data_IF_319826607479
#
_entry.id   IF_319826607479
#
_cell.length_a   1.000
_cell.length_b   1.000
_cell.length_c   1.000
_cell.angle_alpha   90.00
_cell.angle_beta   90.00
_cell.angle_gamma   90.00
#
_symmetry.space_group_name_H-M   'P 1'
#
loop_
_entity.id
_entity.type
_entity.pdbx_description
1 polymer ?
#
# COMPACT_ATOMS: atom_id res chain seq x y z
N UNK A 1 -27.14 15.60 0.69
CA UNK A 1 -26.87 14.48 1.72
C UNK A 1 -26.26 13.23 1.40
N UNK A 2 -24.91 13.30 0.59
CA UNK A 2 -24.64 11.78 0.33
C UNK A 2 -22.61 11.81 0.56
N UNK A 3 -22.96 10.50 1.05
CA UNK A 3 -21.46 10.00 1.22
C UNK A 3 -20.90 9.35 2.96
N UNK A 4 -21.68 10.08 4.06
CA UNK A 4 -21.22 9.33 5.37
C UNK A 4 -21.34 7.78 5.43
N UNK A 5 -21.29 6.98 4.38
CA UNK A 5 -21.56 5.71 4.57
C UNK A 5 -20.51 4.82 4.73
N UNK A 6 -19.42 5.52 3.64
CA UNK A 6 -18.45 4.27 3.36
C UNK A 6 -17.07 4.81 3.87
N UNK A 7 -15.85 5.07 4.34
CA UNK A 7 -14.49 5.57 3.90
C UNK A 7 -14.20 5.18 2.73
N UNK A 8 -12.93 5.88 2.50
CA UNK A 8 -11.99 5.84 1.06
C UNK A 8 -10.56 5.85 1.53
N UNK A 9 -9.47 4.50 1.48
CA UNK A 9 -8.22 5.04 2.00
C UNK A 9 -7.37 4.61 0.28
N UNK A 10 -6.80 6.06 0.34
CA UNK A 10 -5.95 5.51 -0.41
C UNK A 10 -4.32 4.76 0.23
N UNK A 11 -3.83 4.05 -0.75
CA UNK A 11 -2.74 3.51 -0.57
C UNK A 11 -1.34 3.29 -1.62
N UNK A 12 -0.36 4.57 -1.38
CA UNK A 12 0.85 4.53 -2.44
C UNK A 12 1.48 3.41 -2.82
N UNK A 13 2.28 3.53 -3.53
CA UNK A 13 3.58 2.64 -4.03
C UNK A 13 4.37 2.56 -3.40
N UNK A 14 5.37 1.52 -3.46
CA UNK A 14 6.73 1.04 -2.81
C UNK A 14 7.73 2.36 -3.29
N UNK A 15 8.37 3.82 -2.51
CA UNK A 15 9.04 4.51 -2.81
C UNK A 15 8.15 6.06 -3.25
N UNK A 16 7.11 5.55 -2.99
CA UNK A 16 5.85 6.95 -3.08
C UNK A 16 5.69 7.16 -1.26
N UNK A 17 5.06 8.16 -1.38
CA UNK A 17 4.48 8.65 0.14
C UNK A 17 2.98 8.77 -0.05
N UNK A 18 2.31 9.51 0.93
CA UNK A 18 0.90 9.67 1.03
C UNK A 18 0.79 10.91 0.42
N UNK A 19 1.73 11.81 -0.33
CA UNK A 19 1.58 12.41 -1.20
C UNK A 19 1.43 12.47 -2.53
N UNK A 20 1.22 10.77 -2.83
CA UNK A 20 1.34 10.67 -4.16
C UNK A 20 0.05 10.90 -4.92
N UNK A 21 -1.04 10.59 -3.87
CA UNK A 21 -2.67 10.93 -4.27
C UNK A 21 -3.23 12.49 -4.10
N UNK A 22 -2.43 13.55 -3.74
CA UNK A 22 -2.82 14.25 -3.35
C UNK A 22 -3.94 14.90 -4.47
N UNK A 23 -2.71 15.47 -5.83
CA UNK A 23 -3.79 15.91 -6.86
C UNK A 23 -5.21 15.19 -7.37
N UNK A 24 -5.07 13.47 -7.07
CA UNK A 24 -6.34 13.07 -7.56
C UNK A 24 -7.56 13.52 -6.46
N UNK A 25 -7.14 13.41 -5.23
CA UNK A 25 -7.99 13.61 -4.36
C UNK A 25 -8.49 15.03 -4.62
N UNK A 26 -7.87 16.34 -4.43
CA UNK A 26 -8.37 17.57 -4.85
C UNK A 26 -9.51 17.42 -5.98
N UNK A 27 -9.18 16.30 -7.27
CA UNK A 27 -10.58 16.11 -8.07
C UNK A 27 -12.05 15.23 -7.87
N UNK A 28 -11.70 14.85 -6.35
CA UNK A 28 -12.97 13.79 -6.61
C UNK A 28 -13.71 14.66 -5.19
N UNK A 29 -15.07 14.79 -5.54
CA UNK A 29 -16.10 15.22 -4.63
C UNK A 29 -16.96 14.05 -3.72
N UNK A 30 -15.75 14.06 -3.16
CA UNK A 30 -16.12 12.99 -1.77
C UNK A 30 -15.58 13.82 -0.40
N UNK A 31 -16.05 13.54 0.33
CA UNK A 31 -15.23 14.18 1.93
C UNK A 31 -14.52 13.20 3.23
N UNK A 32 -15.27 12.05 2.89
CA UNK A 32 -14.57 11.14 3.78
C UNK A 32 -13.15 10.06 3.25
N UNK A 33 -12.53 10.93 2.93
CA UNK A 33 -10.67 10.23 2.67
C UNK A 33 -10.01 10.22 3.49
N UNK A 34 -8.86 9.46 3.51
CA UNK A 34 -7.44 9.55 4.12
C UNK A 34 -6.50 9.14 3.19
N UNK A 35 -5.72 9.65 3.35
CA UNK A 35 -4.32 9.08 2.39
C UNK A 35 -3.64 9.23 3.35
N UNK A 36 -3.36 7.21 3.28
CA UNK A 36 -2.72 6.62 4.32
C UNK A 36 -1.00 6.78 4.21
N UNK A 37 -0.45 7.31 4.76
CA UNK A 37 1.14 7.26 5.35
C UNK A 37 1.89 5.64 5.56
N UNK A 38 2.03 4.84 4.63
CA UNK A 38 2.20 2.96 4.75
C UNK A 38 3.63 3.06 5.95
N UNK A 39 4.25 3.41 6.08
CA UNK A 39 5.35 3.47 6.36
C UNK A 39 5.92 4.43 7.08
N UNK A 40 5.86 4.27 8.34
CA UNK A 40 6.06 4.93 9.98
C UNK A 40 7.45 5.40 9.82
N UNK A 41 7.97 6.66 9.91
CA UNK A 41 9.31 7.53 10.37
C UNK A 41 9.97 6.16 11.22
N UNK A 42 11.41 6.08 10.79
CA UNK A 42 11.82 5.61 12.01
C UNK A 42 11.65 4.15 12.01
N UNK A 43 11.02 3.58 11.64
CA UNK A 43 11.15 1.95 11.22
C UNK A 43 11.78 1.06 10.44
N UNK A 44 12.40 0.45 11.08
CA UNK A 44 13.41 -0.65 10.52
C UNK A 44 13.23 -2.15 10.14
N UNK A 45 13.31 -2.41 9.31
CA UNK A 45 13.30 -4.08 8.51
C UNK A 45 11.78 -4.51 8.25
N UNK A 46 10.53 -3.13 7.86
CA UNK A 46 9.25 -3.90 8.20
C UNK A 46 9.24 -4.57 6.48
N UNK A 47 8.25 -5.57 6.64
CA UNK A 47 7.86 -6.40 5.76
C UNK A 47 6.60 -5.89 5.35
N UNK A 48 6.19 -6.47 4.20
CA UNK A 48 4.77 -6.70 3.74
C UNK A 48 3.76 -6.88 4.31
N UNK A 49 3.93 -8.18 5.32
CA UNK A 49 3.06 -8.12 6.37
C UNK A 49 2.90 -7.85 7.57
N UNK A 50 3.92 -6.82 7.97
CA UNK A 50 3.76 -5.93 9.06
C UNK A 50 2.99 -4.96 8.20
N UNK A 51 3.22 -4.45 7.24
CA UNK A 51 2.24 -3.33 6.63
C UNK A 51 0.77 -4.15 6.53
N UNK A 52 0.18 -5.29 6.47
CA UNK A 52 -0.80 -5.11 6.46
C UNK A 52 -1.40 -5.51 7.49
N UNK A 53 -0.84 -6.03 8.56
CA UNK A 53 -1.16 -6.16 9.88
C UNK A 53 -1.80 -4.87 10.59
N UNK A 54 -0.58 -3.94 10.61
CA UNK A 54 -0.81 -2.27 10.84
C UNK A 54 -2.25 -1.59 10.25
N UNK A 55 -2.63 -2.00 8.71
CA UNK A 55 -3.53 -1.87 8.17
C UNK A 55 -5.06 -1.50 8.51
N UNK A 56 -4.86 -3.30 8.67
CA UNK A 56 -5.38 -4.18 9.43
C UNK A 56 -6.50 -3.59 10.34
N UNK A 57 -5.39 -3.35 11.84
CA UNK A 57 -5.94 -2.83 12.62
C UNK A 57 -6.50 -1.38 12.70
N UNK A 58 -5.92 -0.48 11.60
CA UNK A 58 -6.34 0.84 11.50
C UNK A 58 -7.67 0.51 10.92
N UNK A 59 -8.18 -0.15 9.80
CA UNK A 59 -9.05 -0.63 9.33
C UNK A 59 -10.46 -1.13 10.60
N UNK A 60 -10.02 -2.11 11.17
CA UNK A 60 -11.12 -2.49 12.34
C UNK A 60 -11.33 -1.19 13.07
N UNK A 61 -10.59 0.12 13.76
CA UNK A 61 -11.25 1.32 14.48
C UNK A 61 -12.51 1.71 13.57
N UNK A 62 -12.44 1.95 12.02
CA UNK A 62 -13.38 2.22 11.45
C UNK A 62 -14.76 1.99 11.74
N UNK A 63 -15.60 2.25 11.87
CA UNK A 63 -17.24 2.05 12.18
C UNK A 63 -17.84 1.50 10.61
N UNK A 64 -17.35 1.98 9.53
CA UNK A 64 -17.89 2.45 8.49
C UNK A 64 -17.31 1.46 7.40
N UNK A 65 -17.77 0.75 6.32
CA UNK A 65 -17.02 -0.11 5.32
C UNK A 65 -16.33 0.83 4.55
N UNK A 66 -15.01 0.37 4.49
CA UNK A 66 -14.01 0.74 3.69
C UNK A 66 -14.14 0.29 2.34
N UNK A 67 -13.63 1.42 1.23
CA UNK A 67 -13.29 1.72 -0.10
C UNK A 67 -11.80 1.96 -0.02
N UNK A 68 -10.85 0.83 -0.84
CA UNK A 68 -9.22 1.00 -0.82
C UNK A 68 -9.06 1.63 -2.44
N UNK A 69 -8.52 2.60 -2.45
CA UNK A 69 -7.44 2.44 -3.83
C UNK A 69 -6.17 2.34 -3.70
N UNK A 70 -5.39 1.45 -4.36
CA UNK A 70 -4.09 1.67 -3.98
C UNK A 70 -3.27 1.35 -5.87
N UNK A 71 -1.89 1.91 -5.20
CA UNK A 71 -1.20 1.83 -6.71
C UNK A 71 -0.18 0.79 -6.28
N UNK A 72 0.16 0.10 -7.12
CA UNK A 72 1.52 -1.13 -7.77
C UNK A 72 1.50 -1.63 -5.57
N UNK A 73 2.19 -1.75 -5.00
CA UNK A 73 2.72 -2.00 -3.42
C UNK A 73 0.97 -1.83 -2.72
N UNK A 74 0.56 -0.70 -2.96
CA UNK A 74 -0.52 -0.60 -2.62
C UNK A 74 -2.07 -1.20 -2.86
N UNK A 75 -1.53 -1.39 -4.03
CA UNK A 75 -2.81 -2.25 -4.59
C UNK A 75 -2.68 -3.45 -4.37
N UNK A 76 -1.37 -4.19 -3.75
CA UNK A 76 -1.02 -5.73 -3.52
C UNK A 76 -1.68 -5.73 -2.05
N UNK A 77 -1.52 -4.63 -1.39
CA UNK A 77 -2.35 -4.21 0.54
C UNK A 77 -3.57 -4.51 0.24
N UNK A 78 -4.24 -3.57 -1.00
CA UNK A 78 -5.71 -3.32 -0.85
C UNK A 78 -6.12 -5.03 -1.45
N UNK A 79 -5.46 -5.58 -1.80
CA UNK A 79 -5.89 -7.14 -2.32
C UNK A 79 -5.92 -8.22 -0.90
N UNK A 80 -4.38 -8.02 -0.31
CA UNK A 80 -4.62 -9.10 0.86
C UNK A 80 -5.40 -8.38 1.99
N UNK A 81 -5.53 -7.46 2.17
CA UNK A 81 -6.46 -6.42 3.37
C UNK A 81 -8.42 -7.42 2.63
N UNK A 82 -8.22 -7.18 1.65
CA UNK A 82 -10.00 -7.91 1.33
C UNK A 82 -10.02 -9.07 1.40
N UNK A 83 -8.43 -10.12 1.30
CA UNK A 83 -8.87 -11.30 1.50
C UNK A 83 -8.90 -11.82 2.49
N UNK A 84 -8.74 -11.19 3.35
CA UNK A 84 -8.52 -11.14 5.19
C UNK A 84 -9.86 -10.96 5.65
N UNK A 85 -10.54 -9.80 5.74
CA UNK A 85 -11.68 -9.25 5.62
C UNK A 85 -12.53 -8.68 4.56
N UNK A 86 -13.36 -9.97 3.70
CA UNK A 86 -14.22 -9.20 2.65
C UNK A 86 -15.20 -8.58 3.03
N UNK A 87 -15.52 -8.83 4.44
CA UNK A 87 -17.04 -8.62 4.90
C UNK A 87 -17.01 -6.34 5.11
N UNK A 88 -15.44 -6.11 5.42
CA UNK A 88 -15.20 -4.84 5.74
C UNK A 88 -15.02 -3.96 4.57
N UNK A 89 -14.83 -4.99 3.63
CA UNK A 89 -13.88 -4.26 2.27
C UNK A 89 -15.05 -4.21 1.00
N UNK A 90 -16.01 -2.86 1.17
CA UNK A 90 -16.86 -2.47 0.40
C UNK A 90 -16.13 -2.35 -0.90
N UNK A 91 -15.22 -2.08 -1.51
CA UNK A 91 -15.15 -2.33 -2.85
C UNK A 91 -12.82 -1.90 -3.26
N UNK A 92 -13.02 -2.39 -4.41
CA UNK A 92 -11.37 -2.11 -4.78
C UNK A 92 -11.20 -1.26 -5.36
N UNK A 93 -10.36 -0.46 -5.69
CA UNK A 93 -9.76 0.74 -6.69
C UNK A 93 -8.15 -0.15 -6.98
N UNK A 94 -7.68 -0.80 -7.81
CA UNK A 94 -6.00 -1.34 -8.12
C UNK A 94 -5.60 -1.04 -9.22
N UNK A 95 -4.40 0.07 -9.11
CA UNK A 95 -3.69 0.45 -10.35
C UNK A 95 -2.51 -0.06 -10.49
N UNK A 96 -2.26 -0.43 -11.38
CA UNK A 96 -1.16 -1.43 -11.46
C UNK A 96 -1.02 -2.59 -10.93
N UNK A 97 -1.62 -3.33 -10.18
CA UNK A 97 -1.67 -4.31 -9.08
C UNK A 97 -0.53 -5.97 -9.60
N UNK A 98 -0.03 -6.06 -9.13
CA UNK A 98 0.85 -7.52 -9.53
C UNK A 98 -0.42 -8.32 -8.58
N UNK A 99 -1.11 -9.17 -9.40
CA UNK A 99 -1.95 -10.01 -9.02
C UNK A 99 -1.15 -11.48 -8.60
N UNK A 100 0.08 -11.76 -9.66
CA UNK A 100 1.00 -13.02 -9.50
C UNK A 100 2.65 -11.95 -9.50
N UNK A 101 3.50 -12.03 -8.18
CA UNK A 101 4.62 -11.22 -8.26
C UNK A 101 5.46 -11.32 -9.64
N UNK A 102 5.71 -10.82 -10.31
CA UNK A 102 7.24 -11.43 -11.46
C UNK A 102 8.34 -11.11 -10.26
N UNK A 103 8.47 -12.35 -10.33
CA UNK A 103 9.84 -12.90 -9.37
C UNK A 103 11.23 -12.33 -10.03
N UNK A 104 11.79 -12.41 -10.95
CA UNK A 104 12.38 -12.06 -11.86
C UNK A 104 12.47 -10.13 -11.87
N UNK A 105 11.64 -9.59 -12.36
CA UNK A 105 11.41 -8.13 -12.14
C UNK A 105 12.03 -7.52 -10.78
N UNK A 106 11.39 -8.52 -9.59
CA UNK A 106 11.27 -8.03 -8.16
C UNK A 106 12.89 -8.08 -7.69
N UNK A 107 13.43 -9.25 -7.99
CA UNK A 107 14.85 -9.40 -8.02
C UNK A 107 15.98 -8.41 -8.21
N UNK A 108 15.53 -8.39 -9.65
CA UNK A 108 16.16 -7.03 -10.78
C UNK A 108 15.78 -5.83 -9.98
N UNK A 109 15.08 -5.38 -9.33
CA UNK A 109 14.37 -4.25 -8.09
C UNK A 109 14.93 -3.71 -7.03
N UNK A 110 15.01 -5.32 -6.37
CA UNK A 110 15.80 -5.43 -4.69
C UNK A 110 17.44 -5.20 -5.50
N UNK A 111 18.00 -5.93 -6.59
CA UNK A 111 19.65 -5.54 -6.77
C UNK A 111 19.53 -4.17 -7.09
N UNK A 112 18.94 -3.28 -7.75
CA UNK A 112 19.31 -1.61 -8.02
C UNK A 112 19.36 -1.52 -6.64
N UNK A 113 17.99 -1.97 -5.66
CA UNK A 113 18.06 -0.72 -4.46
C UNK A 113 19.31 -0.91 -2.89
N UNK A 114 19.65 -2.48 -3.60
CA UNK A 114 21.12 -2.58 -2.98
C UNK A 114 22.39 -1.79 -3.16
N UNK A 115 22.11 -1.46 -4.76
CA UNK A 115 23.47 -0.83 -4.94
C UNK A 115 22.99 0.72 -5.47
N UNK A 116 22.03 1.43 -5.03
CA UNK A 116 21.27 2.45 -5.14
C UNK A 116 22.40 3.48 -3.62
N UNK A 117 22.91 4.44 -3.45
CA UNK A 117 23.34 5.45 -2.31
C UNK A 117 21.79 5.41 -1.70
N UNK A 118 22.25 5.90 -0.16
CA UNK A 118 20.77 6.33 1.04
C UNK A 118 20.34 6.92 0.34
N UNK A 119 21.18 8.28 -0.22
CA UNK A 119 20.50 9.79 -0.79
C UNK A 119 19.37 9.98 -1.31
N UNK A 120 19.22 8.69 -2.42
CA UNK A 120 18.26 8.48 -3.30
C UNK A 120 16.85 8.31 -2.65
N UNK A 121 16.96 7.48 -1.07
CA UNK A 121 15.74 7.15 -0.75
C UNK A 121 15.08 8.34 0.30
N UNK A 122 15.98 9.50 1.37
CA UNK A 122 15.64 10.66 1.83
C UNK A 122 14.48 11.60 0.99
N UNK A 123 14.37 11.52 -0.19
CA UNK A 123 13.28 11.98 -1.21
C UNK A 123 12.12 11.54 -0.49
N UNK A 124 12.12 10.20 -0.59
CA UNK A 124 11.09 9.02 -0.27
C UNK A 124 10.40 8.95 1.33
N UNK A 125 11.17 9.67 1.88
CA UNK A 125 10.92 9.18 4.07
C UNK A 125 10.97 7.47 4.13
N UNK A 126 11.19 7.11 3.28
CA UNK A 126 11.39 5.39 3.50
C UNK A 126 13.25 4.99 3.71
N UNK A 127 13.13 3.82 4.60
CA UNK A 127 14.67 3.89 4.68
C UNK A 127 14.78 2.78 3.62
N UNK A 128 16.35 2.57 3.03
CA UNK A 128 17.00 1.37 2.05
C UNK A 128 16.65 0.01 2.39
N UNK A 129 16.46 -0.04 3.94
CA UNK A 129 16.49 -1.27 4.09
C UNK A 129 14.65 -1.64 4.82
N UNK A 130 14.05 -0.49 4.91
CA UNK A 130 12.47 -0.82 4.40
C UNK A 130 12.31 -1.34 3.02
N UNK A 131 12.68 -0.85 2.06
CA UNK A 131 12.47 -0.77 0.71
C UNK A 131 12.55 -1.91 0.12
N UNK A 132 13.86 -2.31 0.62
CA UNK A 132 14.52 -3.70 0.11
C UNK A 132 13.58 -5.08 1.25
N UNK A 133 12.99 -4.66 2.45
CA UNK A 133 12.70 -6.08 3.11
C UNK A 133 10.85 -5.83 2.51
N UNK A 134 10.27 -5.11 2.44
CA UNK A 134 9.23 -4.96 1.75
C UNK A 134 9.15 -5.24 0.41
N UNK A 135 9.91 -5.03 -0.52
CA UNK A 135 10.00 -5.85 -1.85
C UNK A 135 10.39 -7.28 -2.19
N UNK A 136 11.26 -7.62 -0.78
CA UNK A 136 11.98 -9.08 -0.59
C UNK A 136 11.00 -9.98 -0.51
N UNK A 137 9.76 -9.65 0.67
CA UNK A 137 8.80 -10.36 1.59
C UNK A 137 7.23 -10.48 0.51
N UNK A 138 7.28 -9.79 -0.36
CA UNK A 138 6.01 -10.10 -1.17
C UNK A 138 6.72 -11.32 -2.34
N UNK A 139 7.48 -11.00 -2.73
CA UNK A 139 8.09 -12.43 -3.71
C UNK A 139 7.26 -13.48 -3.76
N UNK A 140 6.51 -14.10 -2.59
CA UNK A 140 5.96 -15.39 -2.95
C UNK A 140 4.62 -15.41 -3.25
N UNK A 141 4.09 -14.04 -2.78
CA UNK A 141 2.53 -13.84 -3.09
C UNK A 141 1.73 -14.37 -4.39
N UNK A 142 0.77 -15.00 -4.83
CA UNK A 142 -0.15 -15.06 -5.88
C UNK A 142 -1.27 -15.36 -5.46
N UNK A 143 -2.30 -14.13 -6.21
CA UNK A 143 -3.50 -14.03 -5.52
C UNK A 143 -4.27 -15.02 -7.25
N UNK A 144 -3.81 -15.73 -8.10
CA UNK A 144 -4.37 -16.42 -9.30
C UNK A 144 -5.77 -17.11 -8.32
N UNK A 145 -5.18 -17.85 -7.26
CA UNK A 145 -6.47 -18.47 -7.43
C UNK A 145 -7.18 -18.73 -6.02
N UNK A 146 -7.30 -16.79 -5.86
CA UNK A 146 -8.10 -16.61 -4.59
C UNK A 146 -9.44 -15.95 -5.21
#
# INVERSE_FOLDING_TARGET
MQNDKVKILFLHGLGQNKEAFDKTIENINFKDIENIDLIPNNSKDLTFFDLVDMLENKIKGIKKPVIICGISLGAILAMELYFRNPQKIASLILIAPQYKIPKMLMNFQNLIFKIMPEKFFKKTKISKNNMISIASSIKNLDYRKK
#
